data_IF_555644025160
#
_entry.id   IF_555644025160
#
_cell.length_a   1.000
_cell.length_b   1.000
_cell.length_c   1.000
_cell.angle_alpha   90.00
_cell.angle_beta   90.00
_cell.angle_gamma   90.00
#
_symmetry.space_group_name_H-M   'P 1'
#
loop_
_entity.id
_entity.type
_entity.pdbx_description
1 polymer ?
#
# COMPACT_ATOMS: atom_id res chain seq x y z
N UNK A 1 -40.76 23.76 -1.94
CA UNK A 1 -39.42 24.27 -1.07
C UNK A 1 -38.55 22.86 -0.22
N UNK A 2 -37.73 22.75 -1.39
CA UNK A 2 -36.44 21.37 -0.77
C UNK A 2 -35.93 21.78 -0.14
N UNK A 3 -35.94 20.98 1.07
CA UNK A 3 -35.24 20.92 2.46
C UNK A 3 -33.70 20.81 1.54
N UNK A 4 -32.85 22.24 2.01
CA UNK A 4 -31.49 21.96 2.02
C UNK A 4 -30.94 20.69 2.54
N UNK A 5 -30.05 19.94 2.33
CA UNK A 5 -29.64 18.74 2.92
C UNK A 5 -28.63 19.16 4.03
N UNK A 6 -29.26 18.67 5.43
CA UNK A 6 -28.59 19.16 6.62
C UNK A 6 -26.78 18.86 6.14
N UNK A 7 -26.31 19.85 6.62
CA UNK A 7 -24.67 19.81 6.22
C UNK A 7 -23.68 18.64 6.96
N UNK A 8 -23.64 17.43 6.66
CA UNK A 8 -22.59 16.63 7.20
C UNK A 8 -21.53 17.39 8.27
N UNK A 9 -21.61 17.32 9.26
CA UNK A 9 -19.95 17.47 9.62
C UNK A 9 -18.81 16.54 9.87
N UNK A 10 -17.35 17.59 9.72
CA UNK A 10 -16.70 16.39 9.28
C UNK A 10 -16.47 15.10 10.73
N UNK A 11 -16.72 15.03 11.86
CA UNK A 11 -16.60 14.07 12.81
C UNK A 11 -17.98 12.91 12.41
N UNK A 12 -18.90 13.29 11.88
CA UNK A 12 -19.89 12.48 11.71
C UNK A 12 -19.59 11.68 10.27
N UNK A 13 -18.67 12.36 9.79
CA UNK A 13 -18.31 11.50 8.45
C UNK A 13 -16.90 10.98 8.50
N UNK A 14 -16.22 11.17 9.68
CA UNK A 14 -15.02 10.06 10.19
C UNK A 14 -15.79 8.81 10.57
N UNK A 15 -16.70 9.18 11.43
CA UNK A 15 -17.28 8.05 12.35
C UNK A 15 -17.90 7.05 11.59
N UNK A 16 -18.71 7.23 10.06
CA UNK A 16 -18.96 6.36 8.85
C UNK A 16 -17.89 6.06 8.34
N UNK A 17 -16.87 6.63 7.68
CA UNK A 17 -15.58 6.44 7.15
C UNK A 17 -15.08 5.36 8.11
N UNK A 18 -14.79 5.54 9.61
CA UNK A 18 -14.14 4.35 10.05
C UNK A 18 -14.85 3.41 9.95
N UNK A 19 -16.03 3.29 10.09
CA UNK A 19 -16.52 1.89 10.39
C UNK A 19 -16.59 1.21 9.09
N UNK A 20 -16.78 1.93 8.10
CA UNK A 20 -16.81 1.72 6.48
C UNK A 20 -15.48 0.90 6.54
N UNK A 21 -14.59 1.74 6.35
CA UNK A 21 -12.77 0.96 5.83
C UNK A 21 -12.60 -0.25 7.24
N UNK A 22 -13.23 -0.20 8.24
CA UNK A 22 -12.94 -1.12 9.33
C UNK A 22 -13.83 -2.37 9.31
N UNK A 23 -14.94 -2.34 8.89
CA UNK A 23 -15.66 -3.28 8.09
C UNK A 23 -15.07 -3.71 6.64
N UNK A 24 -14.49 -3.11 5.62
CA UNK A 24 -14.00 -3.27 4.22
C UNK A 24 -12.71 -4.63 5.08
N UNK A 25 -11.86 -3.82 5.60
CA UNK A 25 -10.52 -4.21 6.29
C UNK A 25 -11.19 -5.75 7.18
N UNK A 26 -11.80 -5.74 7.72
CA UNK A 26 -12.05 -6.90 8.63
C UNK A 26 -13.04 -7.81 7.67
N UNK A 27 -13.89 -7.85 7.11
CA UNK A 27 -13.81 -8.35 5.81
C UNK A 27 -13.34 -9.47 4.93
N UNK A 28 -11.81 -9.38 5.42
CA UNK A 28 -11.47 -10.40 5.40
C UNK A 28 -11.38 -11.67 5.46
N UNK A 29 -11.88 -12.30 4.15
CA UNK A 29 -12.55 -13.78 4.22
C UNK A 29 -11.18 -14.90 5.02
N UNK A 30 -12.15 -16.05 5.75
CA UNK A 30 -10.77 -16.69 6.13
C UNK A 30 -9.30 -17.24 5.22
N UNK A 31 -9.94 -17.73 4.02
CA UNK A 31 -8.97 -17.33 2.93
C UNK A 31 -8.02 -16.23 2.70
N UNK A 32 -8.28 -14.76 2.95
CA UNK A 32 -7.34 -13.82 2.82
C UNK A 32 -6.73 -13.83 4.54
N UNK A 33 -7.07 -14.42 5.56
CA UNK A 33 -6.50 -14.12 6.80
C UNK A 33 -5.74 -15.27 6.43
N UNK A 34 -5.97 -16.84 6.27
CA UNK A 34 -4.96 -17.67 5.73
C UNK A 34 -3.81 -17.24 5.40
N UNK A 35 -3.89 -16.17 3.73
CA UNK A 35 -2.90 -15.52 2.94
C UNK A 35 -2.30 -14.59 3.58
N UNK A 36 -2.48 -14.10 4.47
CA UNK A 36 -2.15 -12.42 5.19
C UNK A 36 -1.26 -13.48 6.36
N UNK A 37 -1.42 -14.30 6.48
CA UNK A 37 -0.99 -15.35 7.94
C UNK A 37 0.07 -16.42 6.77
N UNK A 38 -0.11 -16.70 6.19
CA UNK A 38 0.96 -17.09 5.02
C UNK A 38 1.40 -15.98 4.49
N UNK A 39 1.73 -14.88 4.25
CA UNK A 39 2.56 -13.55 3.96
C UNK A 39 3.24 -13.30 4.66
N UNK A 40 4.59 -14.08 4.25
CA UNK A 40 5.59 -14.06 4.70
C UNK A 40 6.37 -12.73 5.30
N UNK A 41 5.77 -11.62 4.86
CA UNK A 41 6.39 -10.54 5.36
C UNK A 41 5.27 -9.35 5.95
N UNK A 42 5.81 -8.68 6.87
CA UNK A 42 4.87 -7.80 7.84
C UNK A 42 4.24 -6.39 6.94
N UNK A 43 3.67 -6.06 7.64
CA UNK A 43 3.53 -4.33 6.78
C UNK A 43 4.73 -3.63 6.62
N UNK A 44 5.44 -2.92 7.24
CA UNK A 44 6.67 -2.32 7.25
C UNK A 44 7.64 -3.27 6.19
N UNK A 45 7.48 -4.42 6.07
CA UNK A 45 8.26 -5.56 4.81
C UNK A 45 7.83 -4.66 4.08
N UNK A 46 6.47 -4.57 3.68
CA UNK A 46 5.74 -4.52 2.73
C UNK A 46 6.06 -3.27 2.35
N UNK A 47 6.20 -2.19 3.03
CA UNK A 47 6.54 -0.45 2.99
C UNK A 47 7.60 -0.60 2.39
N UNK A 48 9.02 -1.24 3.29
CA UNK A 48 10.55 -1.89 2.50
C UNK A 48 10.52 -1.91 1.02
N UNK A 49 9.92 -3.01 0.46
CA UNK A 49 9.39 -3.67 -0.68
C UNK A 49 8.70 -2.41 -1.74
N UNK A 50 7.32 -1.62 -1.42
CA UNK A 50 7.42 -0.49 -2.32
C UNK A 50 8.01 0.64 -2.02
N UNK A 51 8.96 0.80 -1.06
CA UNK A 51 10.04 2.19 -1.25
C UNK A 51 11.46 1.50 -2.30
N UNK A 52 11.41 0.58 -2.19
CA UNK A 52 12.36 0.31 -3.66
C UNK A 52 11.54 -0.07 -4.92
N UNK A 53 10.59 -0.39 -4.81
CA UNK A 53 9.94 -0.29 -5.86
C UNK A 53 9.69 0.80 -7.12
N UNK A 54 10.04 1.75 -6.28
CA UNK A 54 9.54 3.40 -6.85
C UNK A 54 10.84 3.70 -7.89
N UNK A 55 12.15 3.28 -7.91
CA UNK A 55 13.17 3.31 -8.73
C UNK A 55 13.34 1.94 -9.01
N UNK A 56 14.80 2.17 -10.14
CA UNK A 56 15.06 0.74 -10.16
C UNK A 56 17.00 1.14 -9.47
N UNK A 57 17.01 2.42 -9.23
CA UNK A 57 18.30 2.53 -8.60
C UNK A 57 18.42 2.21 -7.21
N UNK A 58 19.61 1.67 -6.66
CA UNK A 58 20.09 1.09 -5.57
C UNK A 58 19.96 1.86 -4.39
N UNK A 59 19.57 1.78 -3.79
CA UNK A 59 18.60 2.96 -2.32
C UNK A 59 19.78 2.69 -0.75
N UNK A 60 20.87 3.66 -0.88
CA UNK A 60 21.32 3.31 0.68
C UNK A 60 19.92 3.03 1.61
N UNK A 61 20.70 1.94 2.81
CA UNK A 61 19.67 1.62 4.16
C UNK A 61 19.10 3.14 4.68
N UNK A 62 20.43 3.72 4.51
CA UNK A 62 20.09 5.36 6.06
C UNK A 62 19.18 5.78 5.32
N UNK A 63 18.74 6.27 3.75
CA UNK A 63 18.35 6.91 3.58
C UNK A 63 16.58 6.14 3.07
N UNK A 64 16.24 4.80 2.96
CA UNK A 64 15.50 3.73 2.95
C UNK A 64 14.76 4.04 4.58
N UNK A 65 15.95 4.45 5.46
CA UNK A 65 14.93 4.57 6.96
C UNK A 65 14.60 5.85 7.20
N UNK A 66 15.15 6.61 6.74
CA UNK A 66 14.60 8.36 6.72
C UNK A 66 12.82 8.49 5.95
N UNK A 67 13.26 7.48 4.91
CA UNK A 67 11.98 7.75 3.87
C UNK A 67 10.60 7.31 4.48
N UNK A 68 11.49 6.14 5.51
CA UNK A 68 10.25 5.20 5.85
C UNK A 68 10.17 5.90 7.36
N UNK A 69 10.58 6.84 8.04
CA UNK A 69 10.65 7.57 9.03
C UNK A 69 10.95 6.60 10.21
N UNK A 70 11.47 5.53 10.07
CA UNK A 70 12.11 4.84 10.79
C UNK A 70 13.91 4.96 11.35
N UNK A 71 14.09 3.71 12.61
CA UNK A 71 15.76 3.78 12.36
C UNK A 71 16.67 2.96 11.77
N UNK A 72 17.61 3.36 11.33
CA UNK A 72 18.08 2.34 10.36
C UNK A 72 18.61 0.90 11.35
N UNK A 73 18.51 1.13 12.24
CA UNK A 73 18.49 -0.22 12.90
C UNK A 73 17.24 -1.10 12.92
N UNK A 74 15.95 -0.68 12.78
CA UNK A 74 14.41 -0.78 12.80
C UNK A 74 14.22 -1.70 10.99
N UNK A 75 15.10 -0.64 10.58
CA UNK A 75 15.02 -0.98 8.66
C UNK A 75 15.85 -1.97 8.16
N UNK A 76 16.92 -2.33 9.12
CA UNK A 76 18.20 -3.34 9.01
C UNK A 76 17.53 -4.65 9.12
N UNK A 77 16.41 -4.90 10.18
CA UNK A 77 16.08 -5.93 10.86
C UNK A 77 14.72 -6.21 9.37
N UNK A 78 14.49 -5.13 9.30
CA UNK A 78 12.80 -5.68 7.99
C UNK A 78 13.87 -6.10 6.85
N UNK A 79 14.57 -5.85 6.94
CA UNK A 79 15.69 -5.68 5.41
C UNK A 79 16.17 -7.01 5.24
N UNK A 80 16.64 -7.24 6.56
CA UNK A 80 17.61 -9.18 6.25
C UNK A 80 16.42 -9.48 6.27
N UNK A 81 15.67 -9.62 6.88
CA UNK A 81 13.98 -11.02 6.64
C UNK A 81 13.69 -10.95 5.05
N UNK A 82 13.97 -9.29 4.20
CA UNK A 82 13.19 -9.84 3.28
C UNK A 82 14.85 -10.15 2.41
N UNK A 83 15.75 -10.11 2.61
CA UNK A 83 17.15 -10.86 2.05
C UNK A 83 17.40 -11.87 1.85
N UNK A 84 16.41 -12.58 3.40
CA UNK A 84 16.63 -14.24 3.37
C UNK A 84 15.57 -14.68 2.86
N UNK A 85 14.57 -14.02 2.47
CA UNK A 85 13.42 -14.47 1.46
C UNK A 85 13.59 -13.94 0.09
N UNK A 86 14.82 -13.79 -0.23
CA UNK A 86 15.36 -13.22 -1.42
C UNK A 86 14.55 -12.20 -2.43
N UNK A 87 13.63 -11.36 -1.62
CA UNK A 87 12.90 -10.02 -2.22
C UNK A 87 13.63 -9.16 -2.20
N UNK A 88 14.95 -8.86 -1.97
CA UNK A 88 15.80 -8.07 -1.53
C UNK A 88 16.73 -8.06 -1.51
N UNK A 89 17.91 -7.44 -2.69
CA UNK A 89 19.13 -7.47 -3.22
C UNK A 89 20.44 -6.86 -1.97
N UNK A 90 21.23 -6.57 -1.74
CA UNK A 90 21.95 -6.37 -0.36
C UNK A 90 23.71 -6.01 -0.86
N UNK A 91 23.75 -5.26 -1.64
CA UNK A 91 25.32 -4.88 -2.11
C UNK A 91 26.20 -3.88 -1.18
N UNK A 92 27.36 -3.56 -0.99
CA UNK A 92 27.84 -2.82 -0.86
C UNK A 92 28.30 -1.96 -1.54
N UNK A 93 28.71 -0.68 -1.30
CA UNK A 93 28.46 0.58 -2.71
C UNK A 93 30.36 0.77 -2.61
N UNK A 94 30.44 0.79 -4.42
CA UNK A 94 31.55 0.50 -5.08
C UNK A 94 32.61 1.06 -4.50
N UNK A 95 32.30 2.28 -4.21
CA UNK A 95 33.24 3.74 -3.37
C UNK A 95 33.91 3.71 -1.71
N UNK A 96 32.33 3.16 -1.26
CA UNK A 96 32.18 3.03 0.21
C UNK A 96 31.54 1.44 0.80
N UNK A 97 32.83 1.06 1.07
CA UNK A 97 32.04 -0.37 1.47
C UNK A 97 31.26 -0.23 2.78
N UNK A 98 31.10 1.01 3.71
CA UNK A 98 29.77 0.84 4.62
C UNK A 98 28.76 1.15 3.94
N UNK A 99 28.59 1.62 2.85
CA UNK A 99 26.94 2.27 2.59
C UNK A 99 26.70 0.62 1.81
N UNK A 100 25.57 0.27 2.64
CA UNK A 100 24.45 -0.91 1.95
C UNK A 100 24.05 -0.56 1.08
N UNK A 101 23.67 -0.40 -0.25
CA UNK A 101 23.00 -0.39 -0.84
C UNK A 101 21.70 -1.20 -1.29
N UNK A 102 20.47 -1.44 -1.63
CA UNK A 102 19.46 -2.34 -1.75
C UNK A 102 18.61 -1.94 -2.82
N UNK A 103 18.29 -3.05 -3.46
CA UNK A 103 17.27 -3.23 -4.51
C UNK A 103 16.43 -4.11 -4.51
N UNK A 104 15.34 -3.99 -4.93
CA UNK A 104 14.33 -5.03 -4.67
C UNK A 104 14.19 -6.03 -6.30
N UNK A 105 14.25 -7.16 -5.77
CA UNK A 105 14.38 -8.12 -6.72
C UNK A 105 13.20 -8.65 -7.93
N UNK A 106 13.27 -9.49 -8.45
CA UNK A 106 11.91 -10.37 -9.27
C UNK A 106 11.16 -10.80 -7.96
N UNK A 107 11.44 -11.03 -7.08
CA UNK A 107 10.83 -12.41 -6.63
C UNK A 107 10.04 -11.12 -5.68
N UNK A 108 10.67 -9.83 -4.98
CA UNK A 108 10.14 -8.62 -4.12
C UNK A 108 9.09 -7.77 -5.26
N UNK A 109 9.36 -7.73 -6.54
CA UNK A 109 8.51 -6.98 -7.42
C UNK A 109 6.85 -8.10 -7.51
N UNK A 110 7.46 -9.37 -7.84
CA UNK A 110 6.07 -10.35 -8.06
C UNK A 110 5.66 -10.49 -6.67
N UNK A 111 6.25 -10.56 -5.42
CA UNK A 111 5.18 -10.53 -4.01
C UNK A 111 4.24 -9.41 -3.92
N UNK A 112 4.87 -8.40 -4.54
CA UNK A 112 3.91 -6.64 -4.27
C UNK A 112 2.66 -7.12 -5.35
N UNK A 113 2.83 -7.48 -6.65
CA UNK A 113 2.25 -7.35 -7.30
C UNK A 113 0.74 -8.61 -7.48
N UNK A 114 1.28 -9.58 -6.49
CA UNK A 114 0.04 -10.35 -6.04
C UNK A 114 -0.30 -10.02 -4.82
N UNK A 115 0.08 -9.29 -3.95
CA UNK A 115 -0.74 -8.41 -2.71
C UNK A 115 -1.58 -7.37 -3.64
N UNK A 116 -1.23 -6.56 -4.65
CA UNK A 116 -2.40 -5.66 -5.03
C UNK A 116 -3.25 -6.44 -5.68
N UNK A 117 -3.29 -7.54 -6.24
CA UNK A 117 -3.88 -8.30 -7.51
C UNK A 117 -4.95 -8.99 -6.36
N UNK A 118 -4.90 -9.27 -4.93
CA UNK A 118 -5.44 -9.45 -4.27
C UNK A 118 -6.44 -8.38 -3.47
N UNK A 119 -5.67 -7.59 -3.55
CA UNK A 119 -6.40 -6.32 -3.16
C UNK A 119 -7.44 -5.71 -3.83
N UNK A 120 -6.80 -6.10 -5.15
CA UNK A 120 -7.71 -5.16 -6.72
C UNK A 120 -9.25 -6.41 -6.47
N UNK A 121 -9.47 -8.02 -6.48
CA UNK A 121 -10.55 -8.58 -6.59
C UNK A 121 -10.89 -8.56 -5.20
N UNK A 122 -10.96 -7.81 -3.86
CA UNK A 122 -11.63 -7.87 -2.37
C UNK A 122 -12.37 -6.52 -3.14
N UNK A 123 -11.67 -5.68 -3.42
CA UNK A 123 -12.65 -4.29 -4.05
C UNK A 123 -13.45 -4.57 -4.63
N UNK A 124 -12.93 -5.71 -6.07
CA UNK A 124 -13.56 -5.51 -7.41
C UNK A 124 -15.29 -6.29 -6.64
N UNK A 125 -15.01 -7.10 -5.82
CA UNK A 125 -16.25 -8.31 -5.10
C UNK A 125 -17.37 -7.43 -4.27
N UNK A 126 -16.69 -6.08 -3.57
CA UNK A 126 -17.42 -5.24 -2.97
C UNK A 126 -18.08 -4.28 -3.50
N UNK A 127 -17.70 -3.77 -4.82
CA UNK A 127 -18.26 -2.97 -6.53
C UNK A 127 -19.44 -4.11 -6.68
N UNK A 128 -19.14 -5.28 -7.10
CA UNK A 128 -20.47 -5.86 -7.62
C UNK A 128 -21.58 -6.24 -6.63
N UNK A 129 -21.32 -6.48 -5.36
CA UNK A 129 -22.52 -6.05 -4.51
C UNK A 129 -23.22 -5.00 -4.27
N UNK A 130 -22.87 -4.14 -4.43
CA UNK A 130 -23.30 -2.81 -4.10
C UNK A 130 -24.44 -2.62 -5.42
N UNK A 131 -25.78 -1.98 -5.63
CA UNK A 131 -26.68 -1.73 -6.06
C UNK A 131 -25.98 -0.81 -6.91
N UNK A 132 -27.08 -0.75 -8.28
CA UNK A 132 -26.24 0.24 -9.12
C UNK A 132 -26.43 1.62 -9.11
N UNK A 133 -27.43 2.17 -8.86
CA UNK A 133 -27.11 3.77 -8.15
C UNK A 133 -25.99 3.99 -7.00
N UNK A 134 -26.13 3.07 -6.41
CA UNK A 134 -25.17 2.94 -5.04
C UNK A 134 -23.54 3.26 -5.56
N UNK A 135 -23.46 3.03 -6.37
CA UNK A 135 -22.37 2.04 -6.74
C UNK A 135 -21.75 3.23 -8.24
N UNK A 136 -22.60 3.85 -9.10
CA UNK A 136 -22.60 5.02 -9.44
C UNK A 136 -22.17 6.50 -8.68
N UNK A 137 -23.00 6.31 -7.60
CA UNK A 137 -22.86 7.54 -6.74
C UNK A 137 -21.70 7.85 -5.31
N UNK A 138 -21.10 6.67 -5.43
CA UNK A 138 -19.77 6.12 -4.47
C UNK A 138 -18.48 6.60 -5.75
N UNK A 139 -18.87 6.08 -6.97
CA UNK A 139 -17.79 6.03 -8.22
C UNK A 139 -17.71 7.88 -8.53
N UNK A 140 -18.66 8.53 -8.81
CA UNK A 140 -18.73 10.30 -9.17
C UNK A 140 -17.74 10.86 -7.29
N UNK A 141 -18.30 10.62 -6.29
CA UNK A 141 -17.99 11.33 -5.11
C UNK A 141 -16.20 11.08 -5.13
N UNK A 142 -15.75 9.64 -5.45
CA UNK A 142 -14.30 9.26 -5.52
C UNK A 142 -13.73 10.07 -6.62
N UNK A 143 -14.20 10.56 -7.65
CA UNK A 143 -13.49 10.75 -8.78
C UNK A 143 -13.74 12.40 -8.79
N UNK A 144 -14.16 12.79 -8.25
CA UNK A 144 -14.59 14.46 -7.15
C UNK A 144 -13.55 14.50 -6.58
N UNK A 145 -13.56 13.69 -5.42
CA UNK A 145 -12.32 13.97 -4.43
C UNK A 145 -11.08 13.88 -4.94
N UNK A 146 -10.85 12.73 -5.55
CA UNK A 146 -9.41 12.22 -6.50
C UNK A 146 -9.37 13.91 -7.29
N UNK A 147 -9.92 14.43 -8.12
CA UNK A 147 -9.52 15.68 -9.08
C UNK A 147 -9.89 16.86 -8.36
N UNK A 148 -10.06 17.47 -7.06
CA UNK A 148 -10.30 17.96 -6.49
C UNK A 148 -8.25 18.50 -5.74
N UNK A 149 -7.74 17.05 -6.21
CA UNK A 149 -6.47 17.28 -4.98
C UNK A 149 -6.28 17.04 -4.04
N UNK A 150 -7.32 16.56 -2.77
CA UNK A 150 -7.41 16.79 -1.77
C UNK A 150 -7.36 15.46 -0.92
N UNK A 151 -6.87 14.68 -1.69
CA UNK A 151 -5.69 13.19 -1.17
C UNK A 151 -4.50 13.49 -2.02
N UNK A 152 -3.28 13.78 -1.74
CA UNK A 152 -1.70 14.03 -2.69
C UNK A 152 -1.95 12.84 -3.48
N UNK A 153 -1.07 13.00 -5.01
CA UNK A 153 -0.73 11.60 -5.40
C UNK A 153 0.57 11.50 -4.75
N UNK A 154 0.79 9.72 -4.82
CA UNK A 154 1.46 8.90 -4.00
C UNK A 154 1.99 8.17 -5.30
N UNK A 155 3.29 8.14 -6.02
CA UNK A 155 4.19 8.16 -6.81
C UNK A 155 4.26 6.38 -6.68
N UNK A 156 4.54 5.36 -5.20
CA UNK A 156 4.16 4.26 -5.19
C UNK A 156 3.09 3.46 -5.85
N UNK A 157 1.71 4.11 -5.75
CA UNK A 157 0.27 3.79 -6.58
C UNK A 157 0.32 3.46 -7.91
N UNK A 158 1.24 4.62 -8.36
CA UNK A 158 1.37 4.57 -10.26
C UNK A 158 2.24 3.49 -10.51
N UNK A 159 3.33 3.30 -9.51
CA UNK A 159 4.75 2.23 -9.93
C UNK A 159 3.93 1.00 -10.45
N UNK A 160 2.80 1.13 -9.06
CA UNK A 160 2.24 -0.55 -9.16
C UNK A 160 1.58 -0.50 -10.08
N UNK A 161 0.75 0.57 -10.64
CA UNK A 161 -0.26 0.09 -11.51
C UNK A 161 0.28 -0.07 -12.76
N UNK A 162 1.53 0.17 -13.24
CA UNK A 162 2.34 0.08 -14.53
C UNK A 162 3.20 -1.27 -14.58
N UNK A 163 3.06 -1.47 -13.60
CA UNK A 163 4.33 -3.22 -13.35
C UNK A 163 2.90 -4.54 -12.64
N UNK A 164 1.59 -4.14 -13.00
CA UNK A 164 0.81 -5.09 -12.84
C UNK A 164 -0.10 -5.44 -14.02
#
# INVERSE_FOLDING_TARGET
MQATPASVTPGALTEVFDEFVGRLMCNVTQETLGTMLSSEITAHQFHVLLQLNVTDEPMPINRLAEDLGLSVAATGRNVEKLVQHGMVDRREDATDRRIKNLTITEIGRKTLAESFTDKQREIQAFAERLPVDLRTRLHDVMLEILDQGLIPHNPFFTALKENA
#
